data_IF_691020795766
#
_entry.id   IF_691020795766
#
_cell.length_a   1.000
_cell.length_b   1.000
_cell.length_c   1.000
_cell.angle_alpha   90.00
_cell.angle_beta   90.00
_cell.angle_gamma   90.00
#
_symmetry.space_group_name_H-M   'P 1'
#
loop_
_entity.id
_entity.type
_entity.pdbx_description
1 polymer ?
#
# COMPACT_ATOMS: atom_id res chain seq x y z
N UNK A 1 -5.10 -7.25 63.44
CA UNK A 1 -3.98 -6.74 62.09
C UNK A 1 -3.59 -7.63 61.35
N UNK A 2 -4.44 -8.17 60.29
CA UNK A 2 -4.54 -8.81 59.50
C UNK A 2 -5.27 -8.68 58.62
N UNK A 3 -6.15 -7.68 58.05
CA UNK A 3 -6.84 -7.34 57.03
C UNK A 3 -6.36 -6.55 56.09
N UNK A 4 -5.29 -5.92 55.97
CA UNK A 4 -4.77 -5.09 55.03
C UNK A 4 -3.86 -5.82 53.56
N UNK A 5 -3.66 -7.02 54.12
CA UNK A 5 -2.49 -7.76 52.94
C UNK A 5 -3.21 -8.44 51.86
N UNK A 6 -4.36 -8.76 51.87
CA UNK A 6 -5.24 -8.84 50.74
C UNK A 6 -5.91 -8.31 49.70
N UNK A 7 -5.55 -6.72 49.54
CA UNK A 7 -6.22 -6.15 48.94
C UNK A 7 -5.39 -5.14 48.03
N UNK A 8 -3.67 -5.58 48.37
CA UNK A 8 -2.62 -5.16 47.37
C UNK A 8 -2.28 -6.45 46.20
N UNK A 9 -2.87 -7.21 46.29
CA UNK A 9 -2.19 -8.27 45.28
C UNK A 9 -3.36 -8.44 44.02
N UNK A 10 -5.11 -7.63 44.44
CA UNK A 10 -6.20 -7.58 43.16
C UNK A 10 -6.05 -6.41 42.27
N UNK A 11 -4.53 -5.53 42.81
CA UNK A 11 -4.34 -4.38 41.82
C UNK A 11 -3.51 -4.37 40.35
N UNK A 12 -2.45 -5.87 40.53
CA UNK A 12 -1.16 -6.07 39.57
C UNK A 12 -1.79 -6.94 38.85
N UNK A 13 -3.19 -7.22 38.58
CA UNK A 13 -3.41 -8.20 37.20
C UNK A 13 -4.44 -7.32 36.42
N UNK A 14 -4.38 -5.87 36.69
CA UNK A 14 -5.21 -5.90 35.32
C UNK A 14 -4.11 -4.51 34.79
N UNK A 15 -3.04 -4.78 34.75
CA UNK A 15 -1.78 -3.97 33.41
C UNK A 15 -1.15 -4.84 32.45
N UNK A 16 -1.93 -5.64 31.85
CA UNK A 16 -1.15 -6.95 30.81
C UNK A 16 -2.00 -7.02 29.67
N UNK A 17 -2.95 -6.20 29.70
CA UNK A 17 -4.17 -6.10 28.95
C UNK A 17 -4.04 -5.24 27.54
N UNK A 18 -3.58 -4.34 27.58
CA UNK A 18 -2.96 -3.36 26.27
C UNK A 18 -2.00 -4.08 25.37
N UNK A 19 -1.52 -4.51 25.05
CA UNK A 19 -0.41 -4.66 23.96
C UNK A 19 -0.65 -6.07 22.96
N UNK A 20 -1.80 -6.49 23.14
CA UNK A 20 -1.75 -7.74 22.47
C UNK A 20 -2.53 -7.26 21.07
N UNK A 21 -3.84 -6.46 21.23
CA UNK A 21 -4.70 -6.67 20.33
C UNK A 21 -3.70 -5.31 19.16
N UNK A 22 -2.68 -4.66 19.83
CA UNK A 22 -2.36 -3.82 18.01
C UNK A 22 -1.44 -4.88 17.63
N UNK A 23 -0.88 -5.80 18.04
CA UNK A 23 0.04 -6.93 16.95
C UNK A 23 -0.94 -8.07 16.39
N UNK A 24 -2.37 -7.89 16.99
CA UNK A 24 -2.76 -9.08 16.03
C UNK A 24 -3.44 -8.29 14.75
N UNK A 25 -3.94 -7.28 15.19
CA UNK A 25 -4.16 -6.24 14.10
C UNK A 25 -3.24 -6.25 12.76
N UNK A 26 -2.28 -5.55 12.81
CA UNK A 26 -0.73 -5.80 12.54
C UNK A 26 -1.05 -7.43 11.74
N UNK A 27 -0.77 -8.26 12.28
CA UNK A 27 -0.29 -9.47 11.41
C UNK A 27 -1.97 -9.97 10.83
N UNK A 28 -2.97 -9.73 11.00
CA UNK A 28 -3.47 -9.68 9.67
C UNK A 28 -4.17 -9.01 8.46
N UNK A 29 -3.50 -7.66 8.88
CA UNK A 29 -3.16 -7.05 7.77
C UNK A 29 -1.92 -7.29 6.97
N UNK A 30 -0.96 -7.99 7.59
CA UNK A 30 -0.22 -8.65 7.12
C UNK A 30 0.09 -9.64 6.06
N UNK A 31 -1.51 -10.22 6.32
CA UNK A 31 -2.20 -11.41 5.94
C UNK A 31 -2.93 -10.78 4.44
N UNK A 32 -3.71 -9.86 4.81
CA UNK A 32 -4.73 -9.36 3.76
C UNK A 32 -3.98 -8.39 2.94
N UNK A 33 -3.06 -8.20 3.32
CA UNK A 33 -2.22 -6.64 2.49
C UNK A 33 -0.66 -7.14 2.28
N UNK A 34 -0.47 -6.30 1.13
CA UNK A 34 1.15 -6.40 0.54
C UNK A 34 1.45 -7.34 -0.59
N UNK A 35 2.96 -7.59 -0.33
CA UNK A 35 3.26 -7.97 -1.86
C UNK A 35 2.78 -7.58 -3.15
N UNK A 36 3.32 -5.74 -3.55
CA UNK A 36 3.00 -4.97 -4.35
C UNK A 36 3.69 -5.83 -5.49
N UNK A 37 3.26 -5.44 -7.06
CA UNK A 37 3.99 -6.01 -7.47
C UNK A 37 3.37 -5.50 -9.20
N UNK A 38 4.32 -5.05 -10.35
CA UNK A 38 4.32 -4.52 -11.31
C UNK A 38 4.31 -5.83 -12.36
N UNK A 39 3.56 -5.89 -13.03
CA UNK A 39 3.29 -6.68 -14.35
C UNK A 39 3.68 -6.15 -15.69
N UNK A 40 5.43 -6.54 -15.61
CA UNK A 40 6.30 -6.56 -17.09
C UNK A 40 6.20 -7.65 -17.89
N UNK A 41 5.65 -7.46 -19.29
CA UNK A 41 4.67 -8.81 -19.56
C UNK A 41 4.10 -9.84 -18.95
N UNK A 42 4.59 -10.97 -19.02
CA UNK A 42 4.28 -11.82 -17.85
C UNK A 42 5.06 -11.89 -16.56
N UNK A 43 5.75 -11.54 -16.53
CA UNK A 43 6.65 -11.36 -15.05
C UNK A 43 5.82 -10.37 -14.25
N UNK A 44 6.24 -10.97 -13.18
CA UNK A 44 6.12 -9.79 -11.49
C UNK A 44 7.20 -9.32 -11.25
N UNK A 45 7.16 -7.95 -11.17
CA UNK A 45 8.48 -7.25 -10.73
C UNK A 45 8.02 -6.40 -9.62
N UNK A 46 8.92 -6.36 -8.35
CA UNK A 46 8.60 -5.63 -6.83
C UNK A 46 8.35 -4.46 -7.67
N UNK A 47 7.79 -3.49 -6.78
CA UNK A 47 7.66 -1.63 -7.13
C UNK A 47 8.64 -1.17 -6.24
N UNK A 48 8.95 -1.55 -5.13
CA UNK A 48 9.92 -1.24 -4.18
C UNK A 48 10.83 -1.35 -5.24
N UNK A 49 11.48 0.03 -4.57
CA UNK A 49 13.12 0.10 -4.83
C UNK A 49 12.71 0.46 -6.95
N UNK A 50 11.80 0.27 -7.25
CA UNK A 50 12.10 0.47 -9.25
C UNK A 50 11.53 1.81 -9.21
N UNK A 51 12.15 2.64 -10.57
CA UNK A 51 12.44 3.74 -11.28
C UNK A 51 11.78 3.78 -12.18
N UNK A 52 11.00 4.60 -12.50
CA UNK A 52 10.19 4.53 -14.22
C UNK A 52 10.71 5.75 -14.44
N UNK A 53 11.33 5.60 -15.46
CA UNK A 53 12.53 6.65 -15.72
C UNK A 53 11.26 7.45 -17.07
N UNK A 54 10.98 8.36 -17.26
CA UNK A 54 9.83 9.02 -18.43
C UNK A 54 10.68 10.41 -19.38
N UNK A 55 10.65 10.25 -20.39
CA UNK A 55 11.74 11.39 -21.22
C UNK A 55 11.41 12.91 -20.61
N UNK A 56 11.18 13.96 -20.93
CA UNK A 56 11.17 15.63 -20.48
C UNK A 56 9.63 15.84 -22.17
N UNK A 57 9.40 14.83 -23.06
CA UNK A 57 8.42 15.42 -23.53
C UNK A 57 6.81 14.91 -23.15
N UNK A 58 5.82 15.27 -23.16
CA UNK A 58 4.73 14.81 -22.41
C UNK A 58 4.49 12.93 -22.87
N UNK A 59 4.21 12.62 -21.71
CA UNK A 59 3.99 11.06 -21.97
C UNK A 59 3.05 10.49 -21.43
N UNK A 60 2.50 9.10 -21.57
CA UNK A 60 1.56 8.46 -20.76
C UNK A 60 2.16 7.24 -21.10
N UNK A 61 1.65 6.59 -19.50
CA UNK A 61 2.44 5.29 -19.35
C UNK A 61 1.16 4.36 -18.41
N UNK A 62 0.86 3.68 -18.45
CA UNK A 62 -0.27 2.63 -17.69
C UNK A 62 0.66 1.14 -17.23
N UNK A 63 0.75 1.32 -16.09
CA UNK A 63 1.16 0.29 -15.23
C UNK A 63 0.66 -0.86 -14.39
N UNK A 64 0.32 -2.27 -14.93
CA UNK A 64 -0.34 -3.10 -14.55
C UNK A 64 -0.03 -3.40 -12.97
N UNK A 65 -1.08 -3.24 -11.64
CA UNK A 65 -0.19 -3.73 -10.61
C UNK A 65 -1.20 -4.80 -10.17
N UNK A 66 -0.24 -5.79 -9.31
CA UNK A 66 -0.44 -6.98 -8.84
C UNK A 66 -0.34 -6.68 -7.51
N UNK A 67 -1.83 -6.94 -6.74
CA UNK A 67 -1.44 -6.64 -4.93
C UNK A 67 -2.36 -7.87 -4.28
N UNK A 68 -1.76 -7.94 -3.08
CA UNK A 68 -2.71 -8.97 -2.21
C UNK A 68 -3.59 -8.01 -1.44
N UNK A 69 -4.76 -8.19 -1.60
CA UNK A 69 -5.99 -7.36 -1.17
C UNK A 69 -6.26 -6.28 -1.77
N UNK A 70 -7.15 -5.07 -1.61
CA UNK A 70 -7.13 -3.67 -1.42
C UNK A 70 -6.58 -2.58 -1.07
N UNK A 71 -5.54 -2.07 -1.47
CA UNK A 71 -4.54 -1.25 -1.54
C UNK A 71 -5.50 0.62 -1.62
N UNK A 72 -4.73 1.37 -0.66
CA UNK A 72 -5.04 2.63 -1.50
C UNK A 72 -3.60 3.24 -1.52
N UNK A 73 -3.62 4.20 -2.67
CA UNK A 73 -2.45 5.01 -3.02
C UNK A 73 -2.03 5.89 -2.75
N UNK A 74 -0.95 6.48 -2.08
CA UNK A 74 -0.41 7.71 -1.46
C UNK A 74 0.44 8.65 -2.21
N UNK A 75 0.66 9.87 -2.27
CA UNK A 75 1.78 10.97 -2.85
C UNK A 75 2.00 11.43 -1.94
N UNK A 76 3.29 11.98 -1.48
CA UNK A 76 3.71 12.66 -0.42
C UNK A 76 3.27 12.32 1.29
N UNK A 77 3.00 11.25 1.06
CA UNK A 77 2.09 10.46 2.50
C UNK A 77 0.98 11.00 2.46
N UNK A 78 0.36 11.50 1.44
CA UNK A 78 -1.24 11.72 1.87
C UNK A 78 -2.00 10.32 1.00
N UNK A 79 -3.00 9.80 1.32
CA UNK A 79 -3.87 8.64 0.52
C UNK A 79 -4.58 9.32 -0.44
N UNK A 80 -4.72 8.90 -1.20
CA UNK A 80 -5.08 9.05 -2.81
C UNK A 80 -6.78 8.54 -2.68
N UNK A 81 -7.19 7.96 -1.69
CA UNK A 81 -8.43 6.95 -1.64
C UNK A 81 -9.57 8.01 -1.99
N UNK A 82 -10.63 7.49 -2.82
CA UNK A 82 -11.65 8.59 -3.09
C UNK A 82 -11.57 9.46 -4.34
N UNK A 83 -10.31 9.59 -4.62
CA UNK A 83 -9.72 10.59 -5.98
C UNK A 83 -9.52 10.22 -6.70
N UNK A 84 -10.88 9.68 -8.13
CA UNK A 84 -10.88 9.73 -9.40
C UNK A 84 -9.26 9.41 -10.02
N UNK A 85 -8.37 10.75 -10.06
CA UNK A 85 -7.37 11.11 -10.68
C UNK A 85 -6.74 12.85 -9.41
N UNK A 86 -5.89 12.09 -9.32
CA UNK A 86 -4.63 13.15 -8.26
C UNK A 86 -3.39 13.68 -9.63
N UNK A 87 -2.97 14.89 -9.22
CA UNK A 87 -2.59 16.18 -9.90
C UNK A 87 -1.24 16.34 -8.98
N UNK A 88 -0.07 15.95 -9.26
CA UNK A 88 1.49 16.89 -8.44
C UNK A 88 2.28 17.33 -9.66
N UNK A 89 3.11 18.08 -9.10
CA UNK A 89 3.92 18.72 -10.26
C UNK A 89 3.95 18.49 -11.94
N UNK A 90 3.00 18.61 -12.77
CA UNK A 90 3.16 17.75 -13.83
C UNK A 90 2.70 16.57 -14.15
N UNK A 91 2.62 15.54 -12.96
CA UNK A 91 1.98 14.37 -13.19
C UNK A 91 0.59 13.90 -12.60
N UNK A 92 -0.19 13.52 -13.52
CA UNK A 92 -1.32 12.87 -13.32
C UNK A 92 -1.32 11.73 -13.14
N UNK A 93 -2.35 11.25 -12.37
CA UNK A 93 -2.32 9.53 -11.72
C UNK A 93 -3.48 9.48 -11.59
N UNK A 94 -3.86 7.75 -11.97
CA UNK A 94 -5.17 7.48 -11.70
C UNK A 94 -5.14 5.92 -11.89
N UNK A 95 -5.98 5.93 -10.57
CA UNK A 95 -6.13 4.11 -9.93
C UNK A 95 -7.50 3.44 -10.89
N UNK A 96 -7.18 2.49 -11.64
CA UNK A 96 -8.58 1.60 -12.06
C UNK A 96 -8.24 0.01 -11.83
N UNK A 97 -9.20 -0.39 -11.52
CA UNK A 97 -10.82 -0.02 -11.05
C UNK A 97 -10.34 0.64 -9.54
N UNK A 98 -11.33 1.90 -9.28
CA UNK A 98 -11.23 2.14 -8.10
C UNK A 98 -11.79 1.37 -6.42
N UNK A 99 -10.88 0.72 -5.69
CA UNK A 99 -10.41 -0.54 -4.78
C UNK A 99 -12.18 0.07 -3.99
N UNK A 100 -12.42 1.24 -3.84
CA UNK A 100 -13.54 1.96 -2.89
C UNK A 100 -15.27 1.52 -3.41
N UNK A 101 -15.23 1.91 -5.02
CA UNK A 101 -16.22 1.63 -5.08
C UNK A 101 -16.57 0.52 -6.63
N UNK A 102 -15.62 -0.39 -7.26
CA UNK A 102 -15.71 -1.04 -8.12
C UNK A 102 -15.27 -2.49 -7.77
N UNK A 103 -15.93 -3.36 -8.27
CA UNK A 103 -14.88 -5.01 -7.85
C UNK A 103 -13.48 -5.10 -8.60
N UNK A 104 -12.95 -5.62 -7.93
CA UNK A 104 -11.69 -5.70 -8.41
C UNK A 104 -11.39 -7.37 -9.57
N UNK A 105 -10.79 -7.38 -10.30
CA UNK A 105 -10.62 -8.26 -10.68
C UNK A 105 -9.76 -9.29 -10.02
N UNK A 106 -9.89 -10.71 -9.98
CA UNK A 106 -8.44 -11.48 -9.47
C UNK A 106 -7.48 -11.98 -10.33
N UNK A 107 -6.30 -11.40 -10.35
CA UNK A 107 -5.17 -11.73 -10.66
C UNK A 107 -4.96 -13.44 -10.92
N UNK A 108 -5.03 -14.00 -9.28
CA UNK A 108 -4.49 -15.58 -9.10
C UNK A 108 -4.79 -15.15 -7.39
N UNK A 109 -4.16 -16.83 -6.80
CA UNK A 109 -4.60 -16.73 -5.66
C UNK A 109 -3.14 -17.25 -5.45
N UNK A 110 -2.48 -16.74 -4.44
CA UNK A 110 -1.23 -17.59 -3.43
C UNK A 110 -1.48 -18.27 -2.06
N UNK A 111 -1.15 -18.86 -1.18
CA UNK A 111 -0.89 -19.47 -0.62
C UNK A 111 0.11 -18.55 0.70
N UNK A 112 -0.45 -18.37 1.87
CA UNK A 112 0.07 -17.23 2.73
C UNK A 112 0.04 -18.39 3.90
N UNK A 113 1.18 -18.40 4.57
CA UNK A 113 1.39 -18.96 6.27
C UNK A 113 0.54 -17.88 7.05
N UNK A 114 -0.31 -17.94 7.85
CA UNK A 114 -0.27 -16.85 9.13
C UNK A 114 -0.83 -18.15 10.16
N UNK A 115 -0.09 -17.63 11.32
CA UNK A 115 -0.71 -18.51 12.88
C UNK A 115 -0.34 -19.96 12.68
N UNK A 116 0.42 -20.45 11.67
CA UNK A 116 0.78 -22.00 11.58
C UNK A 116 -0.31 -22.88 10.90
N UNK A 117 -1.22 -21.92 9.68
CA UNK A 117 -1.98 -22.47 8.95
C UNK A 117 -1.99 -21.63 7.73
N UNK A 118 -2.40 -22.86 6.94
CA UNK A 118 -1.89 -22.16 5.40
C UNK A 118 -3.93 -21.29 4.81
N UNK A 119 -3.56 -20.47 4.43
CA UNK A 119 -4.48 -19.61 3.91
C UNK A 119 -4.20 -19.30 2.64
N UNK A 120 -5.32 -19.52 1.46
CA UNK A 120 -5.56 -19.27 0.10
C UNK A 120 -5.91 -17.72 0.44
N UNK A 121 -5.53 -16.96 -0.50
CA UNK A 121 -5.80 -15.69 -0.46
C UNK A 121 -5.20 -14.70 -1.98
N UNK A 122 -6.41 -14.26 -2.29
CA UNK A 122 -6.27 -13.38 -3.85
C UNK A 122 -5.25 -12.21 -3.99
N UNK A 123 -4.93 -12.63 -4.89
CA UNK A 123 -4.88 -11.09 -4.85
C UNK A 123 -4.95 -10.71 -6.52
N UNK A 124 -5.06 -9.15 -6.46
CA UNK A 124 -6.16 -8.54 -7.39
C UNK A 124 -4.75 -7.36 -8.19
N UNK A 125 -5.78 -7.51 -9.63
CA UNK A 125 -4.88 -6.73 -10.27
C UNK A 125 -6.12 -5.24 -10.64
N UNK A 126 -4.88 -4.28 -10.45
CA UNK A 126 -5.20 -2.37 -10.62
C UNK A 126 -4.40 -2.46 -12.36
N UNK A 127 -4.80 -1.03 -12.71
CA UNK A 127 -4.56 -0.43 -13.78
C UNK A 127 -4.06 1.13 -13.02
N UNK A 128 -2.20 1.38 -12.71
CA UNK A 128 -1.81 2.68 -12.60
C UNK A 128 -1.53 3.36 -13.50
N UNK A 129 -2.81 4.66 -14.07
CA UNK A 129 -2.30 5.58 -15.14
C UNK A 129 -1.55 6.29 -14.83
N UNK A 130 -0.48 6.81 -15.38
CA UNK A 130 0.47 7.96 -15.08
C UNK A 130 0.29 8.80 -16.72
N UNK A 131 0.38 9.98 -16.17
CA UNK A 131 0.61 11.11 -17.37
C UNK A 131 1.35 12.11 -17.07
N UNK A 132 2.57 12.68 -17.57
CA UNK A 132 3.57 13.43 -17.40
C UNK A 132 3.55 14.66 -18.26
N UNK A 133 3.43 15.49 -17.88
CA UNK A 133 3.77 16.66 -18.68
C UNK A 133 4.66 17.18 -19.54
N UNK A 134 4.93 17.82 -20.31
CA UNK A 134 6.46 18.71 -20.93
C UNK A 134 7.22 19.17 -20.17
N UNK A 135 8.48 18.70 -19.53
CA UNK A 135 9.18 19.63 -18.74
C UNK A 135 9.97 20.02 -19.32
N UNK A 136 10.17 21.29 -18.97
CA UNK A 136 11.00 22.42 -19.50
C UNK A 136 12.26 22.74 -19.09
N UNK A 137 11.92 22.06 -17.38
CA UNK A 137 12.82 22.61 -16.34
C UNK A 137 14.03 21.19 -15.95
N UNK A 138 14.71 21.30 -14.43
CA UNK A 138 14.91 20.73 -14.12
C UNK A 138 14.52 19.19 -14.23
N UNK A 139 15.15 17.93 -13.75
CA UNK A 139 14.75 16.75 -13.76
C UNK A 139 13.43 16.33 -12.71
N UNK A 140 12.48 16.25 -12.80
CA UNK A 140 11.29 15.83 -11.50
C UNK A 140 11.19 14.69 -11.23
N UNK A 141 11.32 14.59 -9.51
CA UNK A 141 11.35 13.41 -9.21
C UNK A 141 9.59 12.77 -8.21
N UNK A 142 8.98 11.94 -8.14
CA UNK A 142 7.80 11.78 -7.18
C UNK A 142 7.80 10.60 -6.85
N UNK A 143 6.77 9.86 -5.57
CA UNK A 143 7.09 8.63 -5.35
C UNK A 143 5.74 8.63 -4.83
N UNK A 144 4.96 7.69 -5.76
CA UNK A 144 3.88 6.72 -5.64
C UNK A 144 3.99 5.50 -4.50
N UNK A 145 3.21 5.43 -3.17
CA UNK A 145 2.94 4.86 -1.89
C UNK A 145 2.01 3.83 -2.15
N UNK A 146 1.98 2.80 -1.63
CA UNK A 146 1.18 1.67 -1.74
C UNK A 146 0.81 1.64 -0.21
N UNK A 147 0.11 1.92 0.37
CA UNK A 147 -0.51 2.08 1.28
C UNK A 147 -1.90 1.30 2.02
N UNK A 148 -1.34 0.93 2.83
CA UNK A 148 -2.97 0.37 3.65
C UNK A 148 -3.49 1.22 5.27
N UNK A 149 -4.87 1.31 4.84
CA UNK A 149 -5.55 1.81 6.03
C UNK A 149 -6.35 0.80 6.68
N UNK A 150 -5.64 0.53 7.65
CA UNK A 150 -6.18 -0.47 8.91
C UNK A 150 -6.49 0.21 10.12
N UNK A 151 -7.50 0.25 10.52
CA UNK A 151 -8.01 1.23 11.17
C UNK A 151 -7.40 1.61 12.13
N UNK A 152 -6.52 2.86 12.90
CA UNK A 152 -5.91 3.12 13.61
C UNK A 152 -4.45 2.89 13.19
N UNK A 153 -4.18 2.26 12.44
CA UNK A 153 -2.43 2.05 11.39
C UNK A 153 -2.76 2.34 9.98
N UNK A 154 -1.61 3.09 9.56
CA UNK A 154 -1.21 3.14 8.59
C UNK A 154 0.43 2.28 7.89
N UNK A 155 -0.10 1.62 7.05
CA UNK A 155 1.52 0.96 6.55
C UNK A 155 1.84 1.17 5.28
N UNK A 156 2.82 1.53 5.20
CA UNK A 156 3.55 1.75 3.47
C UNK A 156 4.62 0.04 3.34
N UNK A 157 3.84 -0.25 1.93
CA UNK A 157 3.86 -1.61 1.81
C UNK A 157 5.23 -1.53 0.54
N UNK A 158 5.30 -0.29 0.16
CA UNK A 158 6.46 -0.71 -1.27
C UNK A 158 6.10 0.77 -1.90
N UNK A 159 7.24 1.45 -2.53
CA UNK A 159 7.32 2.45 -3.05
C UNK A 159 7.59 2.36 -4.88
N UNK A 160 7.18 3.04 -5.31
CA UNK A 160 7.66 3.36 -6.81
C UNK A 160 7.80 4.50 -6.80
N UNK A 161 9.22 4.99 -7.69
CA UNK A 161 9.89 6.06 -7.70
C UNK A 161 9.86 6.45 -9.29
N UNK A 162 8.69 7.52 -9.23
CA UNK A 162 9.25 8.15 -11.24
C UNK A 162 9.78 9.68 -11.24
N UNK A 163 10.86 8.94 -12.22
CA UNK A 163 11.37 10.22 -12.85
C UNK A 163 11.26 10.67 -14.04
N UNK A 164 11.16 11.78 -14.34
CA UNK A 164 11.21 12.47 -15.52
C UNK A 164 12.26 13.35 -15.56
N UNK A 165 13.14 13.08 -16.80
CA UNK A 165 13.95 13.78 -17.31
C UNK A 165 13.72 15.14 -17.31
N UNK A 166 14.76 16.25 -17.41
CA UNK A 166 14.62 17.60 -17.43
C UNK A 166 14.92 18.00 -19.03
N UNK A 167 14.85 19.36 -19.74
CA UNK A 167 15.54 19.72 -20.87
C UNK A 167 16.66 20.86 -20.71
#
# INVERSE_FOLDING_TARGET
MKKIFAILIALSALSNFSCKEKEEEYTEGGLVFGGIYMLDGQQLVETDGYILELPAEQNTVELRIVSKGVQEFGIGGYPMSGLGEYKVEGFTIKVTPDPASEKLEIYDYIDVEYKGEQHRVPRYLQTLHLGADTNTGQQKEIRIRFITNIPNYWREWSQLTVRQAGR
#
